data_IF_416102318222
#
_entry.id   IF_416102318222
#
_cell.length_a   1.000
_cell.length_b   1.000
_cell.length_c   1.000
_cell.angle_alpha   90.00
_cell.angle_beta   90.00
_cell.angle_gamma   90.00
#
_symmetry.space_group_name_H-M   'P 1'
#
loop_
_entity.id
_entity.type
_entity.pdbx_description
1 polymer ?
#
# COMPACT_ATOMS: atom_id res chain seq x y z
N UNK A 1 36.63 6.91 0.74
CA UNK A 1 35.36 6.62 -0.11
C UNK A 1 35.60 8.61 -1.01
N UNK A 2 36.09 8.23 -2.54
CA UNK A 2 35.90 9.45 -3.56
C UNK A 2 34.78 10.16 -3.78
N UNK A 3 33.77 9.35 -4.02
CA UNK A 3 32.40 9.92 -5.02
C UNK A 3 31.63 10.88 -3.61
N UNK A 4 32.03 11.61 -2.21
CA UNK A 4 31.65 12.64 -1.60
C UNK A 4 32.46 13.96 -1.74
N UNK A 5 33.97 13.49 -2.16
CA UNK A 5 34.32 14.93 -2.43
C UNK A 5 33.99 15.31 -4.08
N UNK A 6 33.72 14.31 -4.99
CA UNK A 6 33.35 14.50 -6.16
C UNK A 6 31.84 15.53 -6.44
N UNK A 7 31.02 15.11 -5.34
CA UNK A 7 30.03 15.95 -4.94
C UNK A 7 30.10 17.45 -4.27
N UNK A 8 31.01 18.06 -3.29
CA UNK A 8 31.31 18.97 -3.11
C UNK A 8 31.96 20.33 -4.08
N UNK A 9 32.77 19.51 -4.89
CA UNK A 9 33.40 20.04 -6.01
C UNK A 9 32.34 20.62 -7.06
N UNK A 10 31.52 20.21 -7.38
CA UNK A 10 30.67 20.95 -8.51
C UNK A 10 29.89 22.07 -7.76
N UNK A 11 30.09 21.38 -6.06
CA UNK A 11 28.44 22.71 -5.90
C UNK A 11 29.57 24.12 -5.25
N UNK A 12 30.50 23.52 -4.95
CA UNK A 12 31.51 25.66 -5.17
C UNK A 12 31.98 25.80 -6.41
N UNK A 13 31.79 25.61 -7.82
CA UNK A 13 31.61 26.30 -9.28
C UNK A 13 30.59 27.06 -9.01
N UNK A 14 29.63 26.73 -8.61
CA UNK A 14 28.50 27.43 -9.35
C UNK A 14 27.50 28.19 -8.22
N UNK A 15 27.81 29.55 -8.21
CA UNK A 15 27.32 30.44 -7.19
C UNK A 15 26.10 31.46 -8.16
N UNK A 16 25.17 30.72 -8.76
CA UNK A 16 23.85 31.60 -9.07
C UNK A 16 23.19 30.78 -8.18
N UNK A 17 21.88 32.22 -7.55
CA UNK A 17 20.68 31.83 -6.78
C UNK A 17 20.22 30.25 -7.05
N UNK A 18 19.85 29.98 -5.76
CA UNK A 18 19.25 28.99 -5.96
C UNK A 18 18.05 28.50 -6.41
N UNK A 19 17.91 27.63 -7.57
CA UNK A 19 16.68 27.29 -8.09
C UNK A 19 16.45 26.14 -6.80
N UNK A 20 15.36 26.12 -6.52
CA UNK A 20 14.87 25.13 -5.60
C UNK A 20 14.93 24.64 -6.77
N UNK A 21 15.42 23.34 -6.59
CA UNK A 21 15.55 21.80 -6.87
C UNK A 21 14.29 21.32 -6.63
N UNK A 22 13.24 20.85 -7.27
CA UNK A 22 12.38 19.77 -6.78
C UNK A 22 12.77 18.81 -6.25
N UNK A 23 12.09 18.28 -5.15
CA UNK A 23 13.06 17.24 -4.33
C UNK A 23 13.05 15.85 -4.48
N UNK A 24 14.41 15.45 -5.32
CA UNK A 24 14.68 14.47 -5.72
C UNK A 24 14.37 12.69 -4.53
N UNK A 25 14.24 11.66 -5.36
CA UNK A 25 14.15 10.32 -4.59
C UNK A 25 14.91 10.33 -3.52
N UNK A 26 16.23 10.67 -3.77
CA UNK A 26 17.02 10.72 -2.61
C UNK A 26 17.18 11.72 -1.23
N UNK A 27 16.46 12.67 -1.46
CA UNK A 27 15.86 13.60 -0.71
C UNK A 27 14.56 12.48 0.37
N UNK A 28 13.75 12.20 -0.68
CA UNK A 28 12.74 11.24 0.27
C UNK A 28 13.49 10.17 1.06
N UNK A 29 14.56 9.46 0.78
CA UNK A 29 14.65 8.52 0.94
C UNK A 29 15.73 8.85 2.46
N UNK A 30 16.56 9.87 2.22
CA UNK A 30 17.57 10.29 3.64
C UNK A 30 16.16 11.03 4.55
N UNK A 31 15.09 11.29 4.23
CA UNK A 31 14.08 12.10 4.90
C UNK A 31 13.17 10.68 5.68
N UNK A 32 13.28 9.79 5.05
CA UNK A 32 12.27 8.60 5.33
C UNK A 32 13.42 7.56 6.44
N UNK A 33 14.61 7.86 6.25
CA UNK A 33 15.80 6.83 7.04
C UNK A 33 15.41 7.92 8.00
N UNK A 34 15.49 9.28 8.05
CA UNK A 34 15.30 10.30 9.39
C UNK A 34 14.29 9.70 10.02
N UNK A 35 13.23 9.64 9.66
CA UNK A 35 11.92 9.49 10.21
C UNK A 35 11.87 7.80 11.21
N UNK A 36 13.08 7.13 10.41
CA UNK A 36 13.07 5.86 11.11
C UNK A 36 13.87 5.88 11.86
N UNK A 37 14.62 6.89 12.16
CA UNK A 37 15.68 6.82 13.04
C UNK A 37 15.09 7.38 14.41
N UNK A 38 14.14 8.47 13.89
CA UNK A 38 13.87 9.11 15.21
C UNK A 38 13.01 8.29 16.60
N UNK A 39 13.98 8.82 17.70
CA UNK A 39 13.48 8.11 18.83
C UNK A 39 12.39 9.05 19.57
N UNK A 40 11.71 10.09 19.07
CA UNK A 40 10.62 11.21 19.04
C UNK A 40 9.08 9.85 19.86
N UNK A 41 9.29 9.57 20.91
CA UNK A 41 7.56 8.74 21.14
C UNK A 41 6.69 9.55 20.49
N UNK A 42 6.63 10.67 20.21
CA UNK A 42 5.28 10.92 19.60
C UNK A 42 5.21 11.21 17.89
N UNK A 43 6.54 10.77 17.64
CA UNK A 43 6.84 10.60 15.91
C UNK A 43 5.69 9.68 15.17
N UNK A 44 5.14 10.43 14.40
CA UNK A 44 4.18 9.51 13.68
C UNK A 44 4.42 8.41 13.34
N UNK A 45 5.83 8.09 12.94
CA UNK A 45 6.08 6.31 12.79
C UNK A 45 6.00 5.82 13.99
N UNK A 46 7.07 6.27 15.43
CA UNK A 46 6.40 5.86 16.36
C UNK A 46 5.62 4.65 17.12
N UNK A 47 4.13 6.17 16.70
CA UNK A 47 2.69 5.54 17.11
C UNK A 47 2.66 4.92 16.02
N UNK A 48 2.51 4.57 14.85
CA UNK A 48 1.96 3.67 13.75
C UNK A 48 2.82 2.26 13.89
N UNK A 49 4.00 2.32 14.26
CA UNK A 49 4.85 0.52 14.61
C UNK A 49 3.37 0.05 15.46
N UNK A 50 3.12 0.69 17.08
CA UNK A 50 2.66 -0.28 17.67
C UNK A 50 1.00 -0.78 17.38
N UNK A 51 0.32 0.37 16.96
CA UNK A 51 -0.89 0.08 16.36
C UNK A 51 -1.21 -0.81 15.07
N UNK A 52 0.20 -0.98 14.19
CA UNK A 52 -0.18 -2.15 12.90
C UNK A 52 0.29 -3.54 14.07
N UNK A 53 1.56 -3.66 15.01
CA UNK A 53 1.93 -4.64 15.73
C UNK A 53 0.73 -5.03 15.92
N UNK A 54 -0.20 -4.32 16.89
CA UNK A 54 -1.24 -5.03 17.36
C UNK A 54 -2.23 -5.60 17.08
N UNK A 55 -2.41 -5.05 15.30
CA UNK A 55 -3.45 -4.97 14.52
C UNK A 55 -2.94 -6.57 14.01
N UNK A 56 -2.29 -6.79 13.70
CA UNK A 56 -1.73 -8.10 13.05
C UNK A 56 -1.27 -9.26 14.16
N UNK A 57 -1.40 -8.28 15.22
CA UNK A 57 -0.77 -9.71 16.03
C UNK A 57 -1.69 -11.14 16.08
N UNK A 58 -1.15 -11.85 16.12
CA UNK A 58 -1.51 -13.78 15.58
C UNK A 58 -2.31 -14.21 14.31
N UNK A 59 -2.21 -13.04 13.63
CA UNK A 59 -2.12 -13.45 12.37
C UNK A 59 -0.96 -14.54 11.45
N UNK A 60 -1.73 -15.27 11.00
CA UNK A 60 -0.70 -16.29 10.60
C UNK A 60 -0.38 -16.24 8.95
N UNK A 61 1.07 -15.65 9.07
CA UNK A 61 1.47 -15.03 7.52
C UNK A 61 1.74 -16.40 6.91
N UNK A 62 1.93 -17.65 6.81
CA UNK A 62 2.55 -18.86 6.66
C UNK A 62 1.53 -19.09 5.73
N UNK A 63 0.28 -19.26 6.18
CA UNK A 63 -1.03 -19.55 5.39
C UNK A 63 -1.23 -19.26 4.07
N UNK A 64 -1.27 -20.21 3.44
CA UNK A 64 -1.72 -19.78 1.84
C UNK A 64 -3.38 -20.07 1.74
N UNK A 65 -3.64 -19.00 1.19
CA UNK A 65 -4.89 -18.81 0.84
C UNK A 65 -5.49 -19.31 -0.55
N UNK A 66 -6.04 -20.65 -0.26
CA UNK A 66 -6.40 -21.35 -2.04
C UNK A 66 -7.48 -20.80 -2.30
N UNK A 67 -7.73 -19.89 -3.19
CA UNK A 67 -8.81 -19.15 -3.66
C UNK A 67 -9.92 -19.89 -4.32
N UNK A 68 -8.94 -21.04 -5.13
CA UNK A 68 -9.81 -22.12 -5.65
C UNK A 68 -9.81 -23.63 -5.67
N UNK A 69 -10.93 -24.08 -5.52
CA UNK A 69 -10.50 -25.61 -5.34
C UNK A 69 -10.04 -25.85 -7.25
N UNK A 70 -8.74 -26.98 -6.92
CA UNK A 70 -8.22 -27.09 -7.34
C UNK A 70 -7.65 -26.37 -9.36
N UNK A 71 -5.76 -25.91 -8.83
CA UNK A 71 -5.04 -26.42 -10.01
C UNK A 71 -4.15 -26.57 -9.26
N UNK A 72 -3.37 -27.75 -9.21
CA UNK A 72 -1.99 -28.58 -9.30
C UNK A 72 -1.16 -27.13 -8.27
N UNK A 73 -1.25 -28.01 -7.15
CA UNK A 73 -0.09 -27.33 -5.83
C UNK A 73 1.96 -27.59 -6.70
N UNK A 74 1.65 -26.91 -7.90
CA UNK A 74 3.30 -27.21 -8.19
C UNK A 74 4.55 -26.26 -7.61
N UNK A 75 5.02 -26.80 -6.65
CA UNK A 75 6.08 -25.80 -6.38
C UNK A 75 5.97 -24.75 -6.03
N UNK A 76 6.57 -23.89 -4.79
CA UNK A 76 6.39 -22.90 -4.11
C UNK A 76 7.71 -21.75 -4.51
N UNK A 77 7.27 -21.61 -5.97
CA UNK A 77 8.20 -20.56 -6.98
C UNK A 77 6.99 -19.91 -7.91
N UNK A 78 7.08 -18.79 -6.86
CA UNK A 78 6.54 -17.74 -7.78
C UNK A 78 6.69 -17.57 -9.43
N UNK A 79 5.59 -18.01 -9.87
CA UNK A 79 5.92 -18.05 -11.24
C UNK A 79 5.65 -16.50 -12.49
N UNK A 80 5.44 -15.88 -11.49
CA UNK A 80 5.18 -14.09 -11.94
C UNK A 80 4.24 -13.60 -12.74
N UNK A 81 3.97 -14.96 -13.22
CA UNK A 81 2.62 -14.74 -14.46
C UNK A 81 1.75 -14.18 -13.55
N UNK A 82 0.85 -13.04 -14.42
CA UNK A 82 -0.32 -12.47 -14.26
C UNK A 82 -1.39 -12.80 -15.61
N UNK A 83 -2.59 -12.47 -15.27
CA UNK A 83 -3.93 -12.79 -16.43
C UNK A 83 -4.58 -11.43 -15.98
N UNK A 84 -5.06 -10.57 -16.33
CA UNK A 84 -6.00 -9.57 -16.00
C UNK A 84 -7.62 -10.13 -17.00
N UNK A 85 -8.58 -9.50 -16.59
CA UNK A 85 -9.73 -9.83 -16.96
C UNK A 85 -10.77 -8.27 -17.11
N UNK A 86 -10.96 -8.00 -17.85
CA UNK A 86 -12.12 -6.58 -17.60
C UNK A 86 -13.30 -7.07 -17.98
N UNK A 87 -14.13 -5.92 -16.58
CA UNK A 87 -15.65 -6.18 -16.83
C UNK A 87 -16.37 -5.13 -16.21
N UNK A 88 -17.14 -4.81 -16.59
CA UNK A 88 -18.41 -3.49 -16.36
C UNK A 88 -19.62 -3.40 -15.94
N UNK A 89 -19.72 -3.19 -15.08
CA UNK A 89 -20.96 -3.07 -14.28
C UNK A 89 -22.40 -2.02 -15.09
N UNK A 90 -23.73 -2.52 -15.30
CA UNK A 90 -24.44 -1.92 -15.93
C UNK A 90 -24.89 -0.35 -14.71
N UNK A 91 -25.32 0.66 -15.06
CA UNK A 91 -25.76 1.85 -14.96
C UNK A 91 -26.08 2.08 -13.33
N UNK A 92 -27.84 0.96 -13.94
CA UNK A 92 -28.35 0.93 -12.56
C UNK A 92 -27.42 0.40 -11.45
N UNK A 93 -26.97 -0.43 -11.17
CA UNK A 93 -25.75 -1.01 -10.12
C UNK A 93 -24.84 -0.08 -9.48
N UNK A 94 -24.52 0.60 -10.76
CA UNK A 94 -23.16 1.91 -10.38
C UNK A 94 -24.15 2.84 -9.20
N UNK A 95 -25.53 3.48 -9.87
CA UNK A 95 -25.93 4.70 -9.61
C UNK A 95 -26.88 3.76 -7.78
N UNK A 96 -27.15 3.09 -8.46
CA UNK A 96 -27.25 2.18 -6.74
C UNK A 96 -26.64 2.23 -5.65
N UNK A 97 -25.05 2.11 -6.07
CA UNK A 97 -24.10 1.78 -5.32
C UNK A 97 -24.10 3.42 -4.83
N UNK A 98 -23.52 4.62 -5.55
CA UNK A 98 -23.40 5.85 -5.73
C UNK A 98 -24.34 6.40 -4.22
N UNK A 99 -25.39 6.05 -4.53
CA UNK A 99 -27.03 6.34 -3.32
C UNK A 99 -26.27 6.07 -2.41
N UNK A 100 -26.37 5.08 -2.75
CA UNK A 100 -25.91 3.79 -1.17
C UNK A 100 -24.70 4.55 -0.42
N UNK A 101 -23.73 4.97 -1.28
CA UNK A 101 -22.43 5.20 -0.15
C UNK A 101 -22.71 6.74 0.33
N UNK A 102 -23.70 7.61 -0.83
CA UNK A 102 -23.72 8.78 0.11
C UNK A 102 -24.71 8.96 0.66
N UNK A 103 -25.81 7.70 0.89
CA UNK A 103 -26.79 8.09 2.31
C UNK A 103 -25.78 7.74 3.33
N UNK A 104 -25.03 6.76 3.50
CA UNK A 104 -24.35 6.13 4.85
C UNK A 104 -22.77 7.01 4.89
N UNK A 105 -22.39 8.07 4.68
CA UNK A 105 -21.46 8.84 4.05
C UNK A 105 -19.82 7.79 4.31
N UNK A 106 -20.14 7.20 3.20
CA UNK A 106 -19.08 5.95 2.89
C UNK A 106 -18.41 6.24 1.74
N UNK A 107 -16.76 5.98 0.92
CA UNK A 107 -16.35 6.48 0.30
C UNK A 107 -16.30 5.36 -1.02
N UNK A 108 -16.74 5.29 -2.64
CA UNK A 108 -16.96 4.20 -3.44
C UNK A 108 -15.72 3.05 -3.37
N UNK A 109 -15.17 3.36 -2.48
CA UNK A 109 -13.55 2.37 -2.17
C UNK A 109 -14.00 1.66 -1.14
N UNK A 110 -14.32 2.17 0.19
CA UNK A 110 -14.76 1.39 1.47
C UNK A 110 -16.04 0.57 1.32
N UNK A 111 -17.21 0.76 0.10
CA UNK A 111 -18.27 0.32 -0.20
C UNK A 111 -17.78 -1.33 -1.08
N UNK A 112 -16.76 -0.52 -1.92
CA UNK A 112 -16.47 -1.71 -3.08
C UNK A 112 -15.59 -3.21 -1.89
N UNK A 113 -14.47 -2.08 -1.45
CA UNK A 113 -13.58 -2.65 -0.54
C UNK A 113 -14.62 -4.20 0.64
N UNK A 114 -15.52 -3.57 1.21
CA UNK A 114 -16.31 -4.36 1.66
C UNK A 114 -17.06 -5.46 0.85
N UNK A 115 -17.51 -5.06 -0.53
CA UNK A 115 -18.35 -5.82 -1.15
C UNK A 115 -17.55 -6.91 -1.53
N UNK A 116 -15.99 -6.91 -2.07
CA UNK A 116 -14.64 -7.50 -2.22
C UNK A 116 -14.41 -8.68 -0.69
N UNK A 117 -14.49 -8.25 0.16
CA UNK A 117 -15.01 -9.05 1.39
C UNK A 117 -15.50 -10.10 1.37
N UNK A 118 -16.93 -9.86 1.42
CA UNK A 118 -18.02 -10.65 1.53
C UNK A 118 -17.78 -11.53 0.02
N UNK A 119 -17.78 -10.97 -1.06
CA UNK A 119 -17.55 -12.09 -2.09
C UNK A 119 -16.38 -13.13 -2.03
N UNK A 120 -15.07 -12.59 -1.02
CA UNK A 120 -13.99 -13.90 -0.95
C UNK A 120 -14.43 -14.46 -0.01
N UNK A 121 -15.12 -14.51 0.95
CA UNK A 121 -15.82 -14.78 2.08
C UNK A 121 -16.47 -16.09 1.73
N UNK A 122 -17.44 -15.31 0.64
CA UNK A 122 -18.71 -16.88 0.00
C UNK A 122 -17.93 -17.20 -0.93
N UNK A 123 -16.64 -16.90 -1.43
CA UNK A 123 -16.13 -17.82 -2.56
C UNK A 123 -15.42 -18.94 -2.08
N UNK A 124 -14.36 -18.89 -0.45
CA UNK A 124 -13.54 -19.45 0.11
C UNK A 124 -14.04 -20.42 0.65
N UNK A 125 -15.69 -20.02 1.40
CA UNK A 125 -16.36 -20.58 2.61
C UNK A 125 -15.18 -21.27 3.76
N UNK A 126 -14.79 -20.19 4.12
CA UNK A 126 -13.82 -20.26 5.43
C UNK A 126 -14.22 -19.39 6.71
N UNK A 127 -14.17 -19.57 7.75
CA UNK A 127 -15.00 -19.07 8.69
C UNK A 127 -13.42 -18.29 9.35
N UNK A 128 -12.88 -17.84 8.74
CA UNK A 128 -11.55 -17.10 9.11
C UNK A 128 -11.48 -15.78 8.68
N UNK A 129 -10.22 -15.23 9.08
CA UNK A 129 -10.07 -13.23 9.19
C UNK A 129 -9.26 -13.50 7.75
N UNK A 130 -9.52 -12.44 6.67
CA UNK A 130 -9.34 -12.28 5.68
C UNK A 130 -8.16 -10.59 5.68
N UNK A 131 -6.92 -11.15 5.36
CA UNK A 131 -5.99 -9.63 5.10
C UNK A 131 -6.02 -9.43 3.37
N UNK A 132 -6.51 -8.25 3.14
CA UNK A 132 -6.71 -7.26 1.88
C UNK A 132 -6.03 -6.49 1.46
N UNK A 133 -4.66 -6.60 1.01
CA UNK A 133 -3.92 -5.43 0.77
C UNK A 133 -4.06 -4.21 -0.11
N UNK A 134 -3.86 -2.91 0.02
CA UNK A 134 -3.90 -2.19 -0.75
C UNK A 134 -3.46 -1.06 -0.55
N UNK A 135 -2.70 -0.76 -2.41
CA UNK A 135 -1.57 0.30 -2.92
C UNK A 135 -2.15 1.74 -2.53
N UNK A 136 -1.43 2.57 -1.70
CA UNK A 136 -1.46 4.00 -1.64
C UNK A 136 -0.48 5.09 -2.42
N UNK A 137 -0.76 6.01 -3.02
CA UNK A 137 0.60 6.48 -3.49
C UNK A 137 1.73 7.27 -2.92
N UNK A 138 0.98 7.39 -1.51
CA UNK A 138 1.99 8.05 -0.91
C UNK A 138 2.51 9.49 -1.24
N UNK A 139 1.92 10.37 -2.32
CA UNK A 139 2.05 11.71 -2.42
C UNK A 139 1.99 12.48 -1.80
N UNK A 140 1.40 12.05 -0.20
CA UNK A 140 1.32 13.62 0.80
C UNK A 140 2.58 14.75 0.85
N UNK A 141 2.00 15.99 1.01
CA UNK A 141 2.79 17.48 0.84
C UNK A 141 3.01 17.86 2.58
#
# INVERSE_FOLDING_TARGET
>A
MPFIKAFKQIDLANEQQPILSAPQYIDFALYEHALLADTNIDSRMNKARPYWSNLMNGYDWNRIQDLVPHENKTDQIRSDRAYSTAFSFHENIVDAKISFASSNNLTMFSLSLACHYVFLYKLINIDDDLCVGSVRANRRK
#
